data_IF_524090145232
#
_entry.id   IF_524090145232
#
_cell.length_a   1.000
_cell.length_b   1.000
_cell.length_c   1.000
_cell.angle_alpha   90.00
_cell.angle_beta   90.00
_cell.angle_gamma   90.00
#
_symmetry.space_group_name_H-M   'P 1'
#
loop_
_entity.id
_entity.type
_entity.pdbx_description
1 polymer ?
#
# COMPACT_ATOMS: atom_id res chain seq x y z
N UNK A 1 -3.53 -2.55 22.90
CA UNK A 1 -3.15 -3.84 22.05
C UNK A 1 -3.35 -3.62 20.78
N UNK A 2 -2.29 -3.74 19.96
CA UNK A 2 -2.13 -4.06 18.72
C UNK A 2 -2.49 -5.93 18.24
N UNK A 3 -3.14 -6.41 17.31
CA UNK A 3 -3.62 -7.41 17.40
C UNK A 3 -3.35 -7.44 15.59
N UNK A 4 -2.09 -8.22 14.84
CA UNK A 4 -1.84 -8.18 13.42
C UNK A 4 -2.70 -8.99 12.87
N UNK A 5 -3.54 -9.33 11.90
CA UNK A 5 -4.16 -10.08 11.60
C UNK A 5 -3.37 -10.58 10.47
N UNK A 6 -2.10 -11.17 10.15
CA UNK A 6 -1.66 -11.49 8.88
C UNK A 6 -2.01 -12.74 8.52
N UNK A 7 -2.68 -12.55 7.38
CA UNK A 7 -3.16 -14.26 6.61
C UNK A 7 -3.15 -13.84 5.29
N UNK A 8 -2.63 -15.37 3.99
CA UNK A 8 -3.12 -15.21 3.04
C UNK A 8 -4.55 -14.14 2.40
N UNK A 9 -4.21 -14.01 1.50
CA UNK A 9 -5.98 -13.46 0.58
C UNK A 9 -6.82 -14.76 0.66
N UNK A 10 -8.10 -14.39 0.76
CA UNK A 10 -9.00 -15.65 1.37
C UNK A 10 -9.43 -16.47 2.51
N UNK A 11 -8.31 -15.99 3.01
CA UNK A 11 -8.43 -16.51 4.12
C UNK A 11 -9.28 -16.43 5.68
N UNK A 12 -10.62 -14.96 5.23
CA UNK A 12 -11.66 -14.90 5.71
C UNK A 12 -11.53 -13.45 6.61
N UNK A 13 -10.13 -12.90 6.73
CA UNK A 13 -9.43 -11.54 7.74
C UNK A 13 -10.92 -10.65 7.95
N UNK A 14 -11.54 -10.35 6.89
CA UNK A 14 -12.61 -9.28 6.74
C UNK A 14 -13.67 -9.98 7.64
N UNK A 15 -14.18 -11.26 7.12
CA UNK A 15 -15.09 -12.24 7.61
C UNK A 15 -15.19 -11.88 9.03
N UNK A 16 -14.17 -12.39 9.94
CA UNK A 16 -13.53 -12.59 11.06
C UNK A 16 -13.40 -11.31 11.66
N UNK A 17 -13.48 -10.23 11.34
CA UNK A 17 -13.24 -8.44 11.86
C UNK A 17 -15.21 -8.32 11.91
N UNK A 18 -15.96 -8.86 10.80
CA UNK A 18 -17.03 -8.39 10.73
C UNK A 18 -17.58 -9.22 12.12
N UNK A 19 -17.71 -10.11 12.54
CA UNK A 19 -18.03 -11.31 13.23
C UNK A 19 -17.81 -10.46 14.79
N UNK A 20 -16.57 -10.12 14.95
CA UNK A 20 -15.54 -9.29 16.20
C UNK A 20 -17.17 -7.89 16.36
N UNK A 21 -17.01 -7.07 15.19
CA UNK A 21 -17.62 -5.81 15.51
C UNK A 21 -18.70 -6.20 15.56
N UNK A 22 -19.60 -7.13 15.54
CA UNK A 22 -20.71 -7.56 15.63
C UNK A 22 -21.23 -7.92 16.79
N UNK A 23 -20.14 -9.11 17.58
CA UNK A 23 -20.38 -9.02 19.04
C UNK A 23 -20.08 -7.98 19.90
N UNK A 24 -18.93 -7.15 19.64
CA UNK A 24 -18.25 -5.84 20.32
C UNK A 24 -19.78 -5.07 20.65
N UNK A 25 -20.52 -4.68 19.45
CA UNK A 25 -21.78 -3.45 19.27
C UNK A 25 -22.77 -4.23 20.56
N UNK A 26 -22.76 -5.57 20.35
CA UNK A 26 -23.92 -5.91 20.84
C UNK A 26 -23.39 -5.54 22.70
N UNK A 27 -22.07 -5.50 22.91
CA UNK A 27 -21.45 -5.13 24.12
C UNK A 27 -21.49 -3.91 24.17
N UNK A 28 -22.06 -2.89 23.26
CA UNK A 28 -21.44 -1.44 23.69
C UNK A 28 -20.63 -0.85 23.20
N UNK A 29 -19.52 -1.71 22.56
CA UNK A 29 -18.21 -1.33 22.23
C UNK A 29 -18.22 -0.40 20.87
N UNK A 30 -17.61 0.53 20.57
CA UNK A 30 -17.49 1.13 19.67
C UNK A 30 -16.10 1.39 18.63
N UNK A 31 -16.39 1.42 17.66
CA UNK A 31 -15.74 0.97 16.42
C UNK A 31 -15.22 1.93 15.50
N UNK A 32 -14.05 2.23 14.68
CA UNK A 32 -13.31 2.92 14.32
C UNK A 32 -12.82 1.90 13.08
N UNK A 33 -13.63 1.83 11.93
CA UNK A 33 -13.24 1.15 10.71
C UNK A 33 -12.08 1.80 9.83
N UNK A 34 -11.17 1.57 9.08
CA UNK A 34 -10.33 2.29 8.21
C UNK A 34 -9.64 1.43 7.09
N UNK A 35 -10.36 2.13 5.97
CA UNK A 35 -10.00 1.19 4.37
C UNK A 35 -9.73 2.19 3.73
N UNK A 36 -8.98 1.50 2.34
CA UNK A 36 -8.33 2.33 1.40
C UNK A 36 -9.69 2.56 0.93
N UNK A 37 -10.58 1.50 0.61
CA UNK A 37 -11.52 1.60 -0.21
C UNK A 37 -13.06 2.53 0.06
N UNK A 38 -13.66 3.18 -0.72
CA UNK A 38 -14.80 3.50 -0.51
C UNK A 38 -16.09 2.14 -0.74
N UNK A 39 -15.62 1.13 -1.54
CA UNK A 39 -16.50 0.12 -1.60
C UNK A 39 -16.99 -0.94 -0.27
N UNK A 40 -15.37 -1.09 0.53
CA UNK A 40 -15.52 -1.83 1.57
C UNK A 40 -16.13 -0.62 2.62
N UNK A 41 -16.28 0.62 2.28
CA UNK A 41 -16.74 1.25 3.49
C UNK A 41 -18.40 1.18 3.44
N UNK A 42 -18.94 1.17 1.62
CA UNK A 42 -20.27 0.84 1.67
C UNK A 42 -20.66 -0.43 1.96
N UNK A 43 -19.60 -1.34 2.27
CA UNK A 43 -20.06 -2.71 2.69
C UNK A 43 -20.25 -3.13 4.15
N UNK A 44 -19.25 -2.35 4.56
CA UNK A 44 -19.51 -2.32 6.23
C UNK A 44 -21.11 -1.53 6.49
N UNK A 45 -21.30 -0.66 5.86
CA UNK A 45 -22.23 0.22 5.98
C UNK A 45 -23.73 -0.57 5.65
N UNK A 46 -23.55 -1.16 4.40
CA UNK A 46 -24.04 -2.56 4.07
C UNK A 46 -24.70 -3.46 5.36
N UNK A 47 -23.82 -4.18 6.01
CA UNK A 47 -23.27 -5.06 7.08
C UNK A 47 -24.49 -4.60 8.92
N UNK A 48 -23.83 -3.30 8.55
CA UNK A 48 -24.42 -2.66 10.02
C UNK A 48 -25.13 -1.03 9.26
N UNK A 49 -26.00 -1.22 9.34
CA UNK A 49 -26.97 -0.56 8.40
C UNK A 49 -27.22 0.87 9.28
N UNK A 50 -27.72 0.76 10.19
CA UNK A 50 -27.81 0.85 11.60
C UNK A 50 -27.07 1.95 12.53
N UNK A 51 -25.71 1.09 12.40
CA UNK A 51 -24.72 1.20 13.71
C UNK A 51 -23.62 2.12 13.09
N UNK A 52 -22.99 1.69 11.94
CA UNK A 52 -22.27 2.80 11.40
C UNK A 52 -22.39 3.61 10.43
N UNK A 53 -21.63 4.76 10.83
CA UNK A 53 -21.65 6.25 9.71
C UNK A 53 -20.51 6.38 8.89
N UNK A 54 -20.79 6.92 8.08
CA UNK A 54 -19.31 7.65 7.22
C UNK A 54 -19.33 8.70 7.33
N UNK A 55 -18.04 9.48 7.41
CA UNK A 55 -18.28 11.27 7.24
C UNK A 55 -18.40 11.71 5.92
N UNK A 56 -19.75 12.53 6.12
CA UNK A 56 -20.18 12.79 4.18
C UNK A 56 -19.50 14.91 4.19
N UNK A 57 -19.85 15.45 3.46
CA UNK A 57 -19.96 16.75 3.12
C UNK A 57 -21.10 17.01 3.60
N UNK A 58 -21.61 18.05 4.72
CA UNK A 58 -22.88 18.44 4.92
C UNK A 58 -22.54 20.13 4.39
N UNK A 59 -23.00 20.34 2.76
CA UNK A 59 -22.99 21.49 2.38
C UNK A 59 -23.73 22.81 3.13
N UNK A 60 -24.42 22.25 3.56
CA UNK A 60 -25.45 23.10 5.42
C UNK A 60 -24.56 23.80 5.99
N UNK A 61 -23.73 24.06 6.19
CA UNK A 61 -22.58 24.51 7.01
C UNK A 61 -20.93 24.34 6.64
N UNK A 62 -20.53 25.01 5.12
CA UNK A 62 -19.77 24.38 4.84
C UNK A 62 -18.80 23.56 5.15
N UNK A 63 -19.07 22.57 5.61
CA UNK A 63 -18.43 21.11 6.50
C UNK A 63 -17.92 20.65 5.73
N UNK A 64 -16.55 20.06 5.75
CA UNK A 64 -15.43 18.99 5.36
C UNK A 64 -15.57 17.60 5.67
N UNK A 65 -15.37 16.61 5.36
CA UNK A 65 -15.33 15.20 5.53
C UNK A 65 -14.65 15.09 7.50
N UNK A 66 -13.57 15.84 7.39
CA UNK A 66 -12.84 16.20 8.78
C UNK A 66 -13.84 16.68 9.94
N UNK A 67 -14.16 18.18 9.40
CA UNK A 67 -15.64 18.19 10.18
C UNK A 67 -16.39 17.27 10.54
N UNK A 68 -16.83 16.56 9.61
CA UNK A 68 -18.37 15.14 9.83
C UNK A 68 -17.64 14.16 10.84
N UNK A 69 -16.01 13.72 10.06
CA UNK A 69 -15.63 13.03 11.26
C UNK A 69 -15.26 13.35 12.74
N UNK A 70 -14.99 14.79 13.08
CA UNK A 70 -15.15 15.24 14.76
C UNK A 70 -16.48 15.09 15.10
N UNK A 71 -17.32 15.90 14.40
CA UNK A 71 -18.94 15.09 14.93
C UNK A 71 -19.07 13.80 15.53
N UNK A 72 -19.03 12.58 14.32
CA UNK A 72 -19.12 11.43 14.69
C UNK A 72 -18.49 11.56 15.94
N UNK A 73 -16.92 10.97 16.17
CA UNK A 73 -16.50 11.28 17.16
C UNK A 73 -17.11 11.76 18.64
N UNK A 74 -17.42 12.88 18.36
CA UNK A 74 -18.18 13.71 19.99
C UNK A 74 -19.19 12.80 19.89
N UNK A 75 -20.50 12.66 18.92
CA UNK A 75 -21.66 11.86 19.15
C UNK A 75 -21.24 10.32 19.67
N UNK A 76 -19.83 9.87 19.88
CA UNK A 76 -19.32 8.28 20.01
C UNK A 76 -20.36 7.40 19.23
N UNK A 77 -20.15 7.77 17.89
CA UNK A 77 -20.76 6.87 16.82
C UNK A 77 -19.36 5.44 16.23
N UNK A 78 -20.35 4.21 15.89
CA UNK A 78 -18.97 3.96 15.10
C UNK A 78 -18.49 3.93 14.04
N UNK A 79 -17.78 4.18 13.14
CA UNK A 79 -17.23 5.16 11.82
C UNK A 79 -16.50 4.28 11.45
N UNK A 80 -17.27 4.31 9.88
CA UNK A 80 -15.95 3.62 8.45
C UNK A 80 -16.04 4.98 7.69
N UNK A 81 -14.33 4.97 7.82
CA UNK A 81 -13.77 6.37 6.84
C UNK A 81 -12.63 5.64 6.36
N UNK A 82 -11.45 6.42 5.27
CA UNK A 82 -10.99 6.34 4.35
C UNK A 82 -9.60 6.60 5.31
N UNK A 83 -8.34 5.25 4.76
CA UNK A 83 -6.79 5.48 4.99
C UNK A 83 -6.82 7.19 4.98
N UNK A 84 -7.29 8.03 3.86
CA UNK A 84 -6.77 9.49 3.07
C UNK A 84 -7.44 10.14 4.59
N UNK A 85 -8.60 9.87 4.47
CA UNK A 85 -9.29 11.09 5.84
C UNK A 85 -8.74 10.46 7.37
N UNK A 86 -8.37 9.35 7.47
CA UNK A 86 -7.69 9.29 8.51
C UNK A 86 -6.33 9.57 8.75
N UNK A 87 -5.90 10.12 7.93
CA UNK A 87 -4.59 10.59 7.92
C UNK A 87 -4.68 12.34 8.24
N UNK A 88 -5.41 12.95 7.94
CA UNK A 88 -6.13 14.12 8.16
C UNK A 88 -6.32 14.24 9.92
N UNK A 89 -5.96 13.58 10.57
CA UNK A 89 -6.07 13.53 11.87
C UNK A 89 -5.37 15.03 12.63
N UNK A 90 -6.04 15.64 13.60
CA UNK A 90 -5.37 16.88 13.72
C UNK A 90 -5.45 16.92 15.42
N UNK A 91 -5.21 18.22 16.03
CA UNK A 91 -4.96 18.09 17.72
C UNK A 91 -6.97 17.88 18.27
N UNK A 92 -7.71 18.26 17.03
CA UNK A 92 -8.99 18.36 18.26
C UNK A 92 -9.53 16.73 17.76
N UNK A 93 -9.19 16.14 16.69
CA UNK A 93 -9.41 13.93 16.93
C UNK A 93 -8.54 13.54 17.84
N UNK A 94 -7.43 14.48 18.11
CA UNK A 94 -6.87 13.38 18.86
C UNK A 94 -7.43 13.45 20.43
N UNK A 95 -7.72 14.76 20.65
CA UNK A 95 -8.41 15.08 22.16
C UNK A 95 -9.65 14.59 22.26
N UNK A 96 -10.16 13.81 20.99
CA UNK A 96 -11.81 13.26 20.91
C UNK A 96 -11.29 12.15 21.39
N UNK A 97 -10.65 11.28 20.55
CA UNK A 97 -9.72 9.97 20.65
C UNK A 97 -9.51 9.66 22.03
N UNK A 98 -8.95 10.51 22.79
CA UNK A 98 -8.37 10.43 24.23
C UNK A 98 -9.60 10.11 25.43
N UNK A 99 -10.56 10.98 24.92
CA UNK A 99 -11.92 10.93 25.83
C UNK A 99 -12.79 9.62 25.44
N UNK A 100 -12.37 9.12 25.03
CA UNK A 100 -13.31 7.95 24.01
C UNK A 100 -12.55 6.07 23.78
N UNK A 101 -13.78 5.01 24.25
CA UNK A 101 -12.87 3.78 24.01
C UNK A 101 -13.65 3.20 22.83
N UNK A 102 -12.90 4.05 21.87
CA UNK A 102 -12.58 2.90 20.28
C UNK A 102 -11.86 1.54 20.34
N UNK A 103 -12.65 0.79 19.71
CA UNK A 103 -11.56 -0.31 18.66
C UNK A 103 -11.36 0.09 17.42
N UNK A 104 -10.46 0.30 16.91
CA UNK A 104 -9.56 0.65 15.97
C UNK A 104 -9.63 -0.67 14.75
N UNK A 105 -10.02 -0.32 13.96
CA UNK A 105 -10.02 -1.87 12.70
C UNK A 105 -9.80 -1.14 11.68
N UNK A 106 -8.10 -1.50 10.93
CA UNK A 106 -7.51 -0.94 10.14
C UNK A 106 -7.51 -2.31 8.61
N UNK A 107 -8.37 -2.14 7.90
CA UNK A 107 -8.38 -3.02 6.66
C UNK A 107 -7.29 -2.75 6.01
N UNK A 108 -5.91 -3.63 5.41
CA UNK A 108 -5.09 -3.24 4.62
C UNK A 108 -3.70 -2.52 5.42
N UNK A 109 -2.68 -2.26 5.39
CA UNK A 109 -1.63 -1.45 6.21
C UNK A 109 -1.86 -0.02 5.88
N UNK A 110 -1.99 0.90 6.88
CA UNK A 110 -1.77 2.04 6.51
C UNK A 110 -0.74 3.22 6.30
N UNK A 111 -0.32 3.66 4.80
CA UNK A 111 0.53 4.35 4.83
C UNK A 111 1.01 5.04 6.13
N UNK A 112 1.90 4.99 7.25
CA UNK A 112 2.26 5.79 8.46
C UNK A 112 3.30 6.66 7.98
N UNK A 113 4.23 6.54 7.16
CA UNK A 113 5.37 7.05 6.49
C UNK A 113 5.44 7.79 5.21
N UNK A 114 5.31 8.80 4.90
CA UNK A 114 5.42 9.45 3.79
C UNK A 114 6.42 10.46 3.14
N UNK A 115 7.03 10.30 2.26
CA UNK A 115 7.98 11.53 1.55
C UNK A 115 7.46 12.49 1.05
N UNK A 116 7.48 13.64 1.57
CA UNK A 116 6.88 14.68 1.66
C UNK A 116 7.23 15.44 0.62
N UNK A 117 6.38 15.57 -0.57
CA UNK A 117 6.81 16.42 -1.83
C UNK A 117 7.29 18.30 -1.56
N UNK A 118 8.77 18.19 -1.34
CA UNK A 118 9.62 19.74 -1.34
C UNK A 118 10.41 19.64 -2.14
N UNK A 119 10.78 20.55 -2.73
CA UNK A 119 12.47 20.68 -3.50
C UNK A 119 13.75 21.08 -2.56
N UNK A 120 14.22 20.82 -3.20
CA UNK A 120 15.59 20.80 -1.70
C UNK A 120 15.69 22.45 -1.99
N UNK A 121 15.63 23.60 -2.80
CA UNK A 121 15.34 24.74 -2.72
C UNK A 121 14.41 25.23 -1.74
N UNK A 122 13.21 24.83 -1.61
CA UNK A 122 12.25 25.28 -0.30
C UNK A 122 13.06 24.69 0.75
N UNK A 123 13.76 23.17 0.83
CA UNK A 123 14.47 22.98 2.22
C UNK A 123 15.52 23.95 2.69
N UNK A 124 16.49 24.16 1.62
CA UNK A 124 17.46 25.25 1.67
C UNK A 124 17.00 26.37 2.36
N UNK A 125 15.92 26.98 1.31
CA UNK A 125 15.35 28.18 2.45
C UNK A 125 14.95 28.37 3.87
N UNK A 126 14.09 26.88 3.95
CA UNK A 126 13.72 27.00 5.35
C UNK A 126 14.40 27.29 6.01
N UNK A 127 16.00 26.43 6.36
CA UNK A 127 17.13 25.99 6.83
C UNK A 127 17.74 27.85 7.16
N UNK A 128 17.91 28.21 6.00
CA UNK A 128 19.18 29.72 5.50
C UNK A 128 18.29 30.41 6.36
N UNK A 129 16.82 30.66 6.36
CA UNK A 129 16.15 31.77 6.98
C UNK A 129 15.62 31.60 8.36
N UNK A 130 16.35 30.40 9.12
CA UNK A 130 16.28 30.08 10.62
C UNK A 130 14.12 29.89 10.60
N UNK A 131 14.06 29.42 9.74
CA UNK A 131 11.62 29.69 9.93
C UNK A 131 12.39 27.76 10.39
N UNK A 132 13.22 26.81 10.77
CA UNK A 132 12.97 25.58 10.82
C UNK A 132 14.87 25.19 11.17
N UNK A 133 14.53 23.76 12.40
CA UNK A 133 16.21 23.47 12.70
C UNK A 133 15.60 21.96 12.15
N UNK A 134 16.93 21.03 12.71
CA UNK A 134 16.56 19.64 12.82
C UNK A 134 17.23 19.34 14.19
N UNK A 135 16.52 18.55 15.28
CA UNK A 135 16.72 18.17 16.67
C UNK A 135 17.94 16.76 16.33
N UNK A 136 17.92 16.31 17.51
CA UNK A 136 19.27 15.21 17.58
C UNK A 136 18.50 13.76 16.96
N UNK A 137 16.82 13.74 17.08
CA UNK A 137 16.41 12.38 16.64
C UNK A 137 15.68 12.98 14.98
N UNK A 138 16.53 13.81 14.68
CA UNK A 138 16.13 13.98 13.05
C UNK A 138 14.77 14.88 12.78
N UNK A 139 14.09 15.03 13.51
CA UNK A 139 12.44 15.73 13.82
C UNK A 139 12.75 17.56 13.87
N UNK A 140 12.10 17.89 12.76
CA UNK A 140 12.16 19.70 12.23
C UNK A 140 11.27 20.05 13.63
N UNK A 141 11.93 21.04 14.16
CA UNK A 141 11.62 22.11 14.76
C UNK A 141 10.63 23.29 14.28
N UNK A 142 10.03 23.91 13.97
CA UNK A 142 9.61 24.93 13.49
C UNK A 142 9.54 26.09 14.55
N UNK A 143 10.44 26.97 14.47
CA UNK A 143 11.16 28.40 14.92
C UNK A 143 10.29 29.52 15.02
N UNK A 144 9.43 29.62 14.18
CA UNK A 144 8.84 31.12 14.04
C UNK A 144 7.08 30.89 14.06
N UNK A 145 6.74 30.74 14.95
CA UNK A 145 5.00 30.29 15.20
C UNK A 145 3.83 31.45 14.62
N UNK A 146 4.70 32.89 14.23
CA UNK A 146 3.79 33.70 13.24
C UNK A 146 3.77 33.60 12.08
N UNK A 147 4.65 32.61 11.61
CA UNK A 147 4.46 32.42 9.76
C UNK A 147 3.29 32.03 9.40
N UNK A 148 2.94 32.75 8.35
CA UNK A 148 1.84 32.06 7.73
C UNK A 148 2.14 32.07 5.96
N UNK A 149 3.10 32.01 5.88
CA UNK A 149 3.65 32.10 4.42
C UNK A 149 3.04 30.65 3.89
N UNK A 150 4.20 30.20 2.65
CA UNK A 150 4.09 29.06 1.38
C UNK A 150 4.34 28.04 2.60
N UNK A 151 5.36 27.94 3.52
CA UNK A 151 5.48 26.77 4.32
C UNK A 151 4.73 26.51 5.32
N UNK A 152 3.40 26.87 5.31
CA UNK A 152 2.55 26.51 6.52
C UNK A 152 1.93 24.94 6.78
N UNK A 153 1.96 24.24 5.72
CA UNK A 153 1.66 22.58 5.77
C UNK A 153 3.17 22.28 6.61
N UNK A 154 3.80 22.46 5.96
CA UNK A 154 5.35 22.19 7.14
C UNK A 154 5.71 22.55 8.40
N UNK A 155 5.36 23.76 8.57
CA UNK A 155 4.86 24.09 10.51
C UNK A 155 3.79 23.55 10.93
N UNK A 156 2.87 23.43 10.65
CA UNK A 156 2.06 22.34 11.30
C UNK A 156 2.41 21.01 11.55
N UNK A 157 2.87 20.23 10.35
CA UNK A 157 3.32 18.99 10.76
C UNK A 157 4.68 18.66 11.83
N UNK A 158 5.42 20.17 11.88
CA UNK A 158 6.87 20.06 12.08
C UNK A 158 6.24 20.46 14.50
N UNK A 159 4.80 21.42 14.31
CA UNK A 159 4.82 21.46 15.66
C UNK A 159 3.44 20.28 15.95
N UNK A 160 3.26 19.65 15.26
CA UNK A 160 2.39 18.57 15.68
C UNK A 160 3.41 16.81 16.06
N UNK A 161 4.67 17.19 15.96
CA UNK A 161 5.92 16.27 16.02
C UNK A 161 5.67 15.24 14.63
N UNK A 162 5.12 15.59 13.54
CA UNK A 162 5.08 14.55 12.52
C UNK A 162 6.20 14.75 10.72
N UNK A 163 7.24 15.60 11.23
CA UNK A 163 7.66 15.66 10.41
C UNK A 163 9.28 16.03 10.33
N UNK A 164 9.96 14.86 9.84
CA UNK A 164 11.34 14.87 9.94
C UNK A 164 12.36 14.66 8.86
N UNK A 165 13.71 14.80 8.97
CA UNK A 165 14.25 15.22 8.01
C UNK A 165 15.27 14.15 7.71
N UNK A 166 15.20 13.67 6.60
CA UNK A 166 16.33 12.66 5.92
C UNK A 166 17.35 13.68 5.65
N UNK A 167 18.46 13.19 5.95
CA UNK A 167 19.83 14.09 5.87
C UNK A 167 20.98 12.67 5.11
N UNK A 168 21.54 13.68 4.42
CA UNK A 168 22.77 13.19 3.86
C UNK A 168 24.26 13.14 5.03
N UNK A 169 25.17 12.39 4.48
CA UNK A 169 26.52 12.16 4.88
C UNK A 169 26.74 13.30 5.88
N UNK A 170 26.81 14.40 5.58
CA UNK A 170 27.17 15.55 6.39
C UNK A 170 25.91 16.18 7.23
N UNK A 171 25.33 15.19 7.24
CA UNK A 171 24.02 15.81 8.08
C UNK A 171 23.10 17.05 7.18
N UNK A 172 23.17 17.38 5.71
CA UNK A 172 22.40 18.09 5.17
C UNK A 172 21.14 17.72 4.81
N UNK A 173 19.64 18.35 5.46
CA UNK A 173 18.57 17.67 4.86
C UNK A 173 18.47 17.83 3.37
N UNK A 174 17.91 16.21 2.93
CA UNK A 174 18.21 16.48 1.37
C UNK A 174 16.31 15.96 1.38
N UNK A 175 15.38 15.61 2.48
CA UNK A 175 14.24 15.06 1.92
C UNK A 175 13.26 15.17 3.28
N UNK A 176 12.23 15.65 3.36
CA UNK A 176 11.06 15.61 4.77
C UNK A 176 10.22 14.09 4.75
N UNK A 177 9.94 13.69 6.09
CA UNK A 177 9.34 12.09 5.68
C UNK A 177 8.19 12.79 6.85
N UNK A 178 6.78 12.97 6.17
CA UNK A 178 5.43 12.23 7.32
C UNK A 178 5.41 11.63 7.87
N UNK A 179 5.45 11.21 9.30
CA UNK A 179 5.24 10.18 10.02
C UNK A 179 4.22 10.49 10.93
N UNK A 180 3.07 9.74 10.70
CA UNK A 180 1.59 9.42 11.24
C UNK A 180 2.36 9.68 12.68
N UNK A 181 1.29 10.08 13.68
CA UNK A 181 1.11 10.66 15.05
C UNK A 181 1.08 8.78 15.97
N UNK A 182 2.40 8.87 16.51
CA UNK A 182 2.70 7.38 16.73
C UNK A 182 1.60 7.45 18.28
N UNK A 183 1.11 8.55 18.61
CA UNK A 183 0.46 8.45 20.34
C UNK A 183 -0.61 8.07 19.92
N UNK A 184 -1.23 8.19 18.29
CA UNK A 184 -2.60 8.10 17.95
C UNK A 184 -2.99 6.26 18.33
N UNK A 185 -2.21 5.56 17.98
CA UNK A 185 -2.36 3.76 18.53
C UNK A 185 -2.31 3.85 20.16
N UNK A 186 -2.08 4.69 20.87
CA UNK A 186 -2.26 4.30 22.31
C UNK A 186 -3.69 4.77 22.76
N UNK A 187 -4.24 5.40 22.07
CA UNK A 187 -5.79 5.96 22.45
C UNK A 187 -7.10 4.57 22.49
N UNK A 188 -6.58 3.50 21.46
CA UNK A 188 -7.49 2.50 21.35
C UNK A 188 -7.20 1.56 22.76
N UNK A 189 -8.87 0.76 22.94
CA UNK A 189 -8.73 -0.26 23.07
C UNK A 189 -7.49 -1.20 23.08
N UNK A 190 -8.17 -1.59 21.53
CA UNK A 190 -7.52 -2.13 21.20
C UNK A 190 -7.48 -2.16 19.21
N UNK A 191 -6.71 -2.30 18.45
CA UNK A 191 -6.46 -2.32 17.35
C UNK A 191 -6.44 -3.28 16.63
N UNK A 192 -7.05 -3.32 15.77
CA UNK A 192 -6.76 -4.64 14.79
C UNK A 192 -6.42 -4.21 13.45
N UNK A 193 -5.24 -5.16 12.48
CA UNK A 193 -4.46 -4.67 11.42
C UNK A 193 -4.67 -5.78 10.91
N UNK A 194 -5.49 -5.85 9.34
CA UNK A 194 -5.43 -7.07 8.45
C UNK A 194 -5.10 -6.62 7.28
N UNK A 195 -3.92 -7.41 7.14
CA UNK A 195 -3.30 -7.40 6.49
C UNK A 195 -2.22 -9.03 5.69
N UNK A 196 -1.34 -9.11 4.72
CA UNK A 196 -0.25 -10.16 4.77
C UNK A 196 0.66 -9.92 4.55
N UNK A 197 1.94 -10.68 4.85
CA UNK A 197 3.73 -10.55 4.69
C UNK A 197 3.99 -8.77 5.99
N UNK A 198 3.18 -8.85 6.65
CA UNK A 198 3.36 -7.73 7.49
C UNK A 198 4.64 -7.02 8.31
N UNK A 199 5.54 -8.20 8.35
CA UNK A 199 6.81 -7.85 8.71
C UNK A 199 7.80 -6.79 7.69
N UNK A 200 7.55 -7.35 6.16
CA UNK A 200 8.19 -6.81 5.37
C UNK A 200 7.82 -5.15 5.30
N UNK A 201 6.19 -4.80 5.58
CA UNK A 201 5.59 -3.31 5.27
C UNK A 201 6.24 -1.98 5.93
N UNK A 202 6.23 -1.06 5.46
CA UNK A 202 6.26 0.36 6.17
C UNK A 202 5.67 0.16 7.33
N UNK A 203 4.07 -0.22 7.25
CA UNK A 203 4.10 0.32 8.87
C UNK A 203 4.50 -0.61 10.16
N UNK A 204 4.89 -2.05 9.56
CA UNK A 204 5.73 -2.76 10.74
C UNK A 204 6.93 -2.68 10.92
N UNK A 205 7.97 -1.63 9.82
CA UNK A 205 9.05 -0.59 10.41
C UNK A 205 8.82 0.15 11.33
N UNK A 206 7.54 1.29 11.29
CA UNK A 206 7.16 2.60 11.86
C UNK A 206 6.90 1.62 13.24
N UNK A 207 5.94 0.89 13.69
CA UNK A 207 6.00 0.36 15.11
C UNK A 207 7.12 -0.09 15.64
N UNK A 208 8.06 -0.79 14.82
CA UNK A 208 9.37 -1.25 15.40
C UNK A 208 10.13 0.17 15.82
N UNK A 209 10.52 0.75 14.88
CA UNK A 209 10.98 2.31 15.27
C UNK A 209 10.67 2.80 15.93
N UNK A 210 9.80 2.79 16.59
CA UNK A 210 8.70 3.64 17.71
C UNK A 210 8.32 3.24 18.63
N UNK A 211 8.97 1.21 18.57
CA UNK A 211 8.77 0.40 20.13
C UNK A 211 7.30 0.51 20.26
N UNK A 212 6.89 0.45 19.41
CA UNK A 212 4.88 -0.18 19.67
C UNK A 212 5.01 -1.50 19.22
N UNK A 213 4.02 -2.13 20.35
CA UNK A 213 4.51 -3.73 20.56
C UNK A 213 3.03 -4.12 20.04
N UNK A 214 2.87 -5.07 19.38
CA UNK A 214 2.06 -5.85 18.43
C UNK A 214 2.30 -7.34 18.42
N UNK A 215 1.03 -7.94 17.75
CA UNK A 215 0.98 -9.60 18.20
C UNK A 215 1.05 -10.18 16.70
N UNK A 216 1.02 -11.09 16.13
CA UNK A 216 0.61 -11.27 15.16
C UNK A 216 -0.33 -12.59 15.29
N UNK A 217 -1.26 -12.75 14.25
CA UNK A 217 -2.47 -13.98 14.76
C UNK A 217 -2.14 -14.10 13.11
N UNK A 218 -2.92 -15.69 12.89
CA UNK A 218 -3.34 -15.90 11.39
C UNK A 218 -5.07 -16.81 11.55
N UNK A 219 -5.59 -16.99 10.80
CA UNK A 219 -6.60 -17.65 11.12
C UNK A 219 -6.78 -18.89 10.90
N UNK A 220 -7.83 -19.72 11.38
CA UNK A 220 -7.67 -21.32 11.22
C UNK A 220 -9.52 -21.49 11.81
N UNK A 221 -10.07 -22.07 10.82
CA UNK A 221 -11.78 -21.96 10.63
C UNK A 221 -11.93 -20.44 11.35
N UNK A 222 -12.17 -19.04 10.73
CA UNK A 222 -12.57 -18.37 10.94
C UNK A 222 -12.06 -17.70 12.74
N UNK A 223 -11.11 -18.23 13.39
CA UNK A 223 -10.81 -18.02 14.45
C UNK A 223 -9.64 -17.47 14.54
N UNK A 224 -9.31 -16.71 15.31
CA UNK A 224 -7.67 -16.22 15.38
C UNK A 224 -6.52 -17.50 16.29
N UNK A 225 -5.58 -17.86 15.52
CA UNK A 225 -4.28 -18.77 16.26
C UNK A 225 -3.08 -18.42 16.27
N UNK A 226 -2.48 -19.22 16.65
CA UNK A 226 -1.00 -18.59 16.75
C UNK A 226 -0.41 -17.55 15.36
N UNK A 227 0.26 -17.31 15.28
CA UNK A 227 0.61 -16.74 13.91
C UNK A 227 1.97 -18.54 13.11
N UNK A 228 1.08 -18.36 11.87
CA UNK A 228 1.99 -19.46 10.96
C UNK A 228 1.85 -18.14 9.99
N UNK A 229 2.90 -18.86 9.01
CA UNK A 229 3.36 -17.71 7.77
C UNK A 229 2.61 -19.12 6.89
N UNK A 230 1.56 -18.60 6.26
CA UNK A 230 0.44 -18.90 5.40
C UNK A 230 1.14 -18.77 3.92
N UNK A 231 0.85 -19.19 2.86
CA UNK A 231 1.14 -19.07 1.58
C UNK A 231 0.12 -19.73 0.79
N UNK A 232 0.19 -19.03 -0.59
CA UNK A 232 -0.83 -19.18 -1.20
C UNK A 232 -0.59 -20.89 -2.10
N UNK A 233 -1.59 -21.49 -2.54
CA UNK A 233 -1.39 -22.85 -2.62
C UNK A 233 -0.65 -23.10 -3.61
N UNK A 234 0.76 -23.22 -3.93
CA UNK A 234 1.48 -23.73 -5.17
C UNK A 234 1.04 -24.71 -6.37
N UNK A 235 -0.08 -25.39 -6.00
CA UNK A 235 -0.44 -26.72 -7.30
C UNK A 235 -1.33 -25.27 -8.00
N UNK A 236 -2.07 -24.41 -7.31
CA UNK A 236 -2.44 -23.41 -8.59
C UNK A 236 -1.95 -22.43 -9.15
N UNK A 237 -0.85 -22.31 -9.18
CA UNK A 237 0.29 -21.43 -9.63
C UNK A 237 0.86 -21.73 -10.75
N UNK A 238 0.45 -21.37 -11.99
CA UNK A 238 1.28 -21.95 -12.86
C UNK A 238 2.02 -20.79 -13.73
N UNK A 239 3.86 -20.89 -13.58
CA UNK A 239 4.44 -20.14 -13.85
C UNK A 239 5.61 -20.10 -15.30
N UNK A 240 5.08 -18.93 -16.33
CA UNK A 240 5.64 -19.03 -17.98
C UNK A 240 7.24 -19.15 -17.24
N UNK A 241 8.01 -20.12 -18.03
CA UNK A 241 9.04 -20.76 -18.23
C UNK A 241 9.43 -20.25 -19.16
N UNK A 242 11.15 -20.15 -19.53
CA UNK A 242 12.23 -20.38 -21.06
C UNK A 242 12.30 -18.97 -21.19
N UNK A 243 13.71 -19.19 -21.96
CA UNK A 243 14.52 -17.86 -22.22
C UNK A 243 13.64 -17.45 -23.40
N UNK A 244 13.18 -17.85 -24.24
CA UNK A 244 12.23 -16.84 -24.97
C UNK A 244 11.71 -16.11 -24.79
N UNK A 245 10.57 -16.04 -23.32
CA UNK A 245 9.45 -15.43 -23.04
C UNK A 245 10.74 -14.46 -21.89
N UNK A 246 11.47 -14.94 -21.37
CA UNK A 246 12.03 -14.09 -20.10
C UNK A 246 13.53 -13.73 -20.29
N UNK A 247 14.26 -13.38 -21.12
CA UNK A 247 15.38 -12.95 -21.75
C UNK A 247 15.13 -11.13 -21.55
N UNK A 248 14.15 -10.79 -21.87
CA UNK A 248 14.34 -9.29 -22.10
C UNK A 248 14.51 -8.72 -20.23
N UNK A 249 13.83 -9.59 -19.27
CA UNK A 249 14.08 -9.51 -17.38
C UNK A 249 14.99 -10.16 -17.30
N UNK A 250 16.74 -10.70 -17.61
CA UNK A 250 17.67 -10.99 -17.19
C UNK A 250 18.34 -10.04 -15.98
N UNK A 251 18.65 -8.85 -16.39
CA UNK A 251 19.10 -7.42 -15.41
C UNK A 251 18.54 -7.35 -14.36
N UNK A 252 18.92 -7.22 -13.38
CA UNK A 252 18.43 -7.15 -12.00
C UNK A 252 17.53 -5.86 -12.19
N UNK A 253 18.05 -5.08 -12.42
CA UNK A 253 17.19 -4.01 -12.53
C UNK A 253 16.03 -3.73 -13.58
N UNK A 254 16.17 -4.61 -14.82
CA UNK A 254 15.18 -4.96 -15.70
C UNK A 254 13.20 -4.73 -15.19
N UNK A 255 12.69 -4.09 -16.15
CA UNK A 255 11.45 -3.67 -15.60
C UNK A 255 11.58 -3.09 -14.22
N UNK A 256 12.35 -2.22 -13.74
CA UNK A 256 12.52 -0.85 -12.87
C UNK A 256 11.99 0.14 -13.70
N UNK A 257 11.03 1.21 -12.49
CA UNK A 257 10.61 2.46 -13.01
C UNK A 257 11.47 3.17 -14.20
N UNK A 258 13.06 3.04 -13.78
CA UNK A 258 14.03 3.79 -14.39
C UNK A 258 14.16 3.25 -15.78
N UNK A 259 14.55 1.90 -16.03
CA UNK A 259 14.64 0.63 -16.97
C UNK A 259 13.67 0.53 -17.88
N UNK A 260 12.55 1.28 -17.59
CA UNK A 260 11.05 1.15 -18.57
C UNK A 260 10.99 2.76 -18.49
N UNK A 261 11.40 3.56 -18.03
CA UNK A 261 10.94 5.40 -18.70
C UNK A 261 12.36 5.69 -19.48
N UNK A 262 13.33 4.34 -19.55
CA UNK A 262 14.65 4.99 -20.25
C UNK A 262 14.32 5.32 -22.36
N UNK A 263 14.61 6.52 -22.37
CA UNK A 263 14.26 6.36 -23.83
C UNK A 263 15.52 6.01 -24.55
N UNK A 264 16.58 5.70 -24.24
CA UNK A 264 17.64 5.15 -25.34
C UNK A 264 17.03 3.53 -26.10
N UNK A 265 17.53 3.60 -27.16
CA UNK A 265 17.18 2.66 -28.47
C UNK A 265 18.08 1.73 -28.35
N UNK A 266 18.10 0.77 -28.82
CA UNK A 266 18.12 -0.75 -29.15
C UNK A 266 18.81 -0.39 -30.74
N UNK A 267 19.64 -1.37 -31.30
CA UNK A 267 20.21 -1.00 -32.58
C UNK A 267 19.27 -0.91 -33.55
N UNK A 268 17.70 -1.68 -32.83
CA UNK A 268 16.45 -1.58 -34.57
C UNK A 268 15.37 -0.55 -34.02
N UNK A 269 16.32 0.70 -32.73
CA UNK A 269 15.39 2.17 -33.13
C UNK A 269 14.33 1.61 -32.16
N UNK A 270 14.14 0.72 -30.76
CA UNK A 270 13.15 0.54 -30.16
C UNK A 270 13.81 0.65 -28.68
N UNK A 271 12.85 1.21 -27.86
CA UNK A 271 13.44 1.59 -26.32
C UNK A 271 12.51 0.30 -26.03
N UNK A 272 12.91 0.23 -24.14
CA UNK A 272 12.61 -0.88 -23.51
C UNK A 272 11.41 -0.89 -23.37
N UNK A 273 10.85 -0.31 -23.25
CA UNK A 273 8.80 0.00 -23.23
C UNK A 273 8.91 -0.82 -24.32
N UNK A 274 9.26 -0.18 -25.92
CA UNK A 274 8.38 -1.09 -27.15
C UNK A 274 8.60 -2.63 -27.24
N UNK A 275 10.10 -2.87 -26.76
CA UNK A 275 10.07 -4.24 -26.44
C UNK A 275 9.62 -5.14 -25.83
N UNK A 276 9.10 -4.15 -24.78
CA UNK A 276 8.31 -5.20 -23.44
C UNK A 276 6.80 -5.10 -24.05
N UNK A 277 6.52 -4.35 -24.60
CA UNK A 277 5.01 -4.15 -25.36
C UNK A 277 5.30 -5.63 -26.33
N UNK A 278 6.36 -4.91 -27.09
CA UNK A 278 6.28 -6.22 -28.46
C UNK A 278 5.95 -7.81 -27.72
N UNK A 279 6.43 -8.44 -26.84
CA UNK A 279 6.63 -9.32 -25.59
C UNK A 279 5.27 -9.77 -25.38
N UNK A 280 4.65 -8.81 -24.56
CA UNK A 280 3.28 -8.85 -24.08
C UNK A 280 2.67 -8.56 -24.81
N UNK A 281 2.21 -8.33 -26.24
CA UNK A 281 1.05 -8.56 -27.10
C UNK A 281 1.20 -10.31 -27.52
N UNK A 282 2.71 -10.96 -27.81
CA UNK A 282 3.14 -12.05 -28.01
C UNK A 282 2.28 -13.14 -27.89
N UNK A 283 2.80 -12.93 -26.08
CA UNK A 283 2.05 -13.64 -24.78
C UNK A 283 0.74 -13.36 -24.77
N UNK A 284 -0.14 -12.43 -24.68
CA UNK A 284 -1.39 -11.89 -24.93
C UNK A 284 -2.13 -12.78 -26.72
N UNK A 285 -1.60 -12.97 -27.61
CA UNK A 285 -2.01 -13.73 -28.99
C UNK A 285 -1.69 -15.03 -28.58
N UNK A 286 -0.37 -15.68 -27.98
CA UNK A 286 0.32 -17.55 -28.47
C UNK A 286 -0.16 -18.20 -27.05
N UNK A 287 -0.41 -17.24 -25.89
CA UNK A 287 -0.52 -17.98 -23.99
C UNK A 287 0.48 -18.44 -23.81
N UNK A 288 1.21 -18.25 -24.26
CA UNK A 288 3.16 -18.26 -23.47
C UNK A 288 3.28 -19.68 -23.84
N UNK A 289 2.39 -20.80 -24.20
CA UNK A 289 2.54 -22.36 -24.26
C UNK A 289 1.75 -22.68 -23.55
N UNK A 290 0.63 -21.93 -22.27
CA UNK A 290 -0.21 -22.28 -21.89
C UNK A 290 -1.52 -22.44 -22.12
N UNK A 291 -1.34 -22.05 -23.35
CA UNK A 291 -3.13 -22.69 -23.96
C UNK A 291 -2.90 -24.03 -24.91
N UNK A 292 -4.24 -25.04 -24.56
CA UNK A 292 -3.37 -26.17 -25.54
C UNK A 292 -3.92 -26.13 -26.56
N UNK A 293 -4.79 -24.94 -27.30
CA UNK A 293 -5.13 -24.87 -28.66
C UNK A 293 -4.55 -23.71 -29.00
N UNK A 294 -3.59 -23.25 -28.88
CA UNK A 294 -3.32 -21.53 -29.51
C UNK A 294 -4.00 -21.15 -29.37
N UNK A 295 -4.83 -20.43 -28.71
CA UNK A 295 -6.05 -19.34 -28.52
C UNK A 295 -5.63 -18.20 -28.07
N UNK A 296 -5.86 -17.47 -28.28
CA UNK A 296 -5.65 -16.03 -28.34
C UNK A 296 -5.88 -15.53 -26.31
N UNK A 297 -5.18 -15.25 -25.31
CA UNK A 297 -6.06 -15.21 -24.21
C UNK A 297 -6.90 -13.84 -24.35
N UNK A 298 -7.81 -14.09 -23.98
CA UNK A 298 -9.41 -12.73 -23.69
C UNK A 298 -8.70 -11.81 -22.89
N UNK A 299 -9.16 -10.71 -23.27
CA UNK A 299 -8.63 -8.92 -22.28
C UNK A 299 -9.47 -9.41 -20.81
N UNK A 300 -10.56 -10.32 -21.56
CA UNK A 300 -11.51 -10.43 -19.94
C UNK A 300 -11.14 -11.38 -19.16
N UNK A 301 -10.40 -12.36 -19.84
CA UNK A 301 -9.79 -12.87 -18.68
C UNK A 301 -8.43 -12.85 -18.02
N UNK A 302 -7.74 -11.47 -18.52
CA UNK A 302 -6.37 -11.69 -18.51
C UNK A 302 -6.56 -9.76 -16.95
N UNK A 303 -5.97 -10.33 -16.51
CA UNK A 303 -5.47 -8.71 -15.11
C UNK A 303 -3.98 -8.67 -15.32
N UNK A 304 -3.48 -7.44 -15.91
CA UNK A 304 -2.37 -6.89 -16.29
C UNK A 304 -1.73 -5.55 -15.37
N UNK A 305 -0.18 -5.58 -15.50
CA UNK A 305 0.59 -4.61 -14.60
C UNK A 305 2.04 -3.91 -14.80
N UNK A 306 2.11 -2.82 -14.64
CA UNK A 306 3.73 -2.39 -15.18
C UNK A 306 3.32 -0.65 -14.30
N UNK A 307 4.66 0.00 -13.96
CA UNK A 307 4.68 1.06 -13.57
C UNK A 307 3.78 1.79 -14.14
N UNK A 308 3.23 2.78 -13.60
CA UNK A 308 1.92 3.74 -13.87
C UNK A 308 2.96 4.64 -14.72
N UNK A 309 3.69 5.35 -14.49
CA UNK A 309 4.63 5.90 -15.29
C UNK A 309 4.67 5.77 -16.74
N UNK A 310 5.17 4.13 -17.07
CA UNK A 310 5.41 3.61 -17.90
C UNK A 310 3.68 3.64 -18.72
N UNK A 311 2.55 3.29 -17.87
CA UNK A 311 1.41 3.13 -18.48
C UNK A 311 0.83 4.35 -18.50
N UNK A 312 1.03 5.44 -18.72
CA UNK A 312 0.94 6.66 -18.59
C UNK A 312 2.04 7.68 -19.47
N UNK A 313 2.35 6.81 -20.08
CA UNK A 313 3.69 8.14 -21.04
C UNK A 313 3.13 8.11 -22.63
N UNK A 314 3.49 9.10 -23.28
CA UNK A 314 3.12 9.22 -24.20
C UNK A 314 4.48 8.74 -25.81
N UNK A 315 6.12 8.85 -24.72
CA UNK A 315 6.64 8.53 -25.53
C UNK A 315 7.03 7.30 -25.15
N UNK A 316 7.48 6.15 -24.19
CA UNK A 316 7.08 5.44 -23.98
C UNK A 316 6.44 4.44 -22.60
N UNK A 317 5.58 4.44 -23.52
CA UNK A 317 4.41 3.60 -23.41
C UNK A 317 4.51 1.95 -23.36
N UNK A 318 3.84 1.44 -22.19
CA UNK A 318 3.44 -0.20 -22.23
C UNK A 318 2.49 -0.61 -22.27
N UNK A 319 2.19 -1.30 -23.32
CA UNK A 319 0.58 -1.51 -23.36
C UNK A 319 0.63 -3.23 -24.21
N UNK A 320 -0.45 -3.87 -24.38
CA UNK A 320 -0.66 -5.29 -24.49
C UNK A 320 -1.84 -5.17 -25.83
N UNK A 321 -0.93 -4.43 -26.72
CA UNK A 321 -2.32 -4.27 -28.50
C UNK A 321 -3.12 -3.50 -27.98
N UNK A 322 -4.58 -3.34 -29.00
CA UNK A 322 -4.89 -2.20 -29.11
C UNK A 322 -5.59 -1.90 -28.06
N UNK A 323 -5.88 -2.49 -26.59
CA UNK A 323 -6.77 -2.23 -25.58
C UNK A 323 -6.33 -2.41 -24.61
N UNK A 324 -6.19 -1.19 -23.71
CA UNK A 324 -6.09 -1.69 -22.14
C UNK A 324 -6.35 -2.07 -21.30
N UNK A 325 -7.51 -2.99 -21.46
CA UNK A 325 -8.51 -3.20 -20.51
C UNK A 325 -7.45 -4.97 -19.96
N UNK A 326 -8.20 -4.92 -18.76
CA UNK A 326 -7.67 -5.72 -17.82
C UNK A 326 -6.24 -4.86 -16.87
N UNK A 327 -5.77 -3.56 -16.99
CA UNK A 327 -5.03 -2.94 -16.19
C UNK A 327 -5.53 -2.79 -14.64
N UNK A 328 -4.43 -3.17 -14.01
CA UNK A 328 -4.38 -2.86 -12.91
C UNK A 328 -3.25 -2.48 -12.22
N UNK A 329 -3.61 -1.33 -11.49
CA UNK A 329 -2.14 -0.33 -11.06
C UNK A 329 -1.67 -1.20 -9.91
N UNK A 330 -0.05 -1.40 -10.01
CA UNK A 330 0.71 -2.54 -9.02
C UNK A 330 -0.03 -1.92 -7.22
N UNK A 331 -0.18 -0.39 -7.06
CA UNK A 331 -0.85 -0.17 -6.02
C UNK A 331 -2.39 -0.21 -5.57
N UNK A 332 -3.42 -0.82 -6.75
CA UNK A 332 -4.58 -0.84 -6.34
C UNK A 332 -4.83 -1.81 -5.29
N UNK A 333 -5.32 -1.32 -4.24
CA UNK A 333 -5.82 -2.60 -3.11
C UNK A 333 -7.16 -2.69 -3.10
N UNK A 334 -7.41 -4.02 -2.44
CA UNK A 334 -8.53 -4.59 -2.42
C UNK A 334 -9.42 -4.53 -3.57
N UNK A 335 -9.43 -4.86 -4.51
CA UNK A 335 -10.73 -5.04 -5.16
C UNK A 335 -10.83 -6.78 -6.03
N UNK A 336 -12.10 -6.50 -6.27
CA UNK A 336 -12.62 -8.20 -6.20
C UNK A 336 -12.93 -7.97 -7.68
N UNK A 337 -13.04 -7.34 -8.35
CA UNK A 337 -13.50 -7.00 -9.69
C UNK A 337 -12.39 -7.84 -10.89
N UNK A 338 -12.24 -8.45 -10.53
CA UNK A 338 -10.45 -9.14 -11.44
C UNK A 338 -10.59 -10.76 -10.77
N UNK A 339 -11.81 -11.13 -9.69
CA UNK A 339 -11.55 -12.36 -8.91
C UNK A 339 -12.20 -13.83 -10.22
N UNK A 340 -12.35 -13.79 -10.96
CA UNK A 340 -12.76 -14.75 -12.24
C UNK A 340 -11.52 -14.83 -13.51
N UNK A 341 -10.71 -14.22 -12.99
CA UNK A 341 -9.47 -14.20 -14.42
C UNK A 341 -8.39 -14.46 -13.47
N UNK A 342 -8.01 -15.40 -15.27
CA UNK A 342 -6.52 -16.90 -14.63
C UNK A 342 -5.60 -16.49 -15.47
N UNK A 343 -5.29 -15.73 -16.37
CA UNK A 343 -3.92 -15.17 -16.77
C UNK A 343 -3.81 -13.47 -15.90
N UNK A 344 -2.24 -14.40 -15.56
CA UNK A 344 -1.46 -12.61 -14.85
C UNK A 344 -0.71 -12.46 -15.93
N UNK A 345 0.01 -11.31 -16.05
CA UNK A 345 1.33 -10.62 -16.68
C UNK A 345 1.53 -9.19 -15.70
N UNK A 346 2.36 -9.80 -14.92
CA UNK A 346 3.03 -9.10 -13.99
C UNK A 346 4.40 -8.30 -14.49
N UNK A 347 4.44 -6.99 -15.10
CA UNK A 347 5.06 -6.20 -16.22
C UNK A 347 6.26 -5.29 -15.39
N UNK A 348 6.23 -5.47 -14.39
CA UNK A 348 6.82 -4.60 -13.10
C UNK A 348 8.01 -5.53 -12.15
N UNK A 349 9.12 -4.82 -11.77
CA UNK A 349 10.22 -5.05 -10.76
C UNK A 349 9.89 -3.78 -9.95
N UNK A 350 9.58 -4.01 -8.75
CA UNK A 350 9.48 -3.33 -7.80
C UNK A 350 10.98 -3.22 -7.04
N UNK A 351 11.22 -2.01 -6.33
CA UNK A 351 12.41 -1.78 -5.50
C UNK A 351 11.96 -0.50 -4.14
N UNK A 352 12.04 -0.73 -3.16
CA UNK A 352 11.56 -0.07 -2.14
C UNK A 352 12.24 1.26 -1.93
N UNK A 353 11.88 2.12 -1.93
CA UNK A 353 11.57 4.02 -2.01
C UNK A 353 13.61 4.04 -0.84
N UNK A 354 14.11 4.30 -2.20
CA UNK A 354 15.84 4.48 -0.79
C UNK A 354 15.69 5.44 -0.27
N UNK A 355 14.94 6.60 -0.12
CA UNK A 355 14.48 7.54 0.65
C UNK A 355 13.96 7.27 2.25
N UNK A 356 13.12 6.56 2.01
CA UNK A 356 12.38 5.84 2.74
C UNK A 356 13.29 4.81 3.32
N UNK A 357 13.68 3.71 2.52
CA UNK A 357 14.56 2.53 3.29
C UNK A 357 16.06 3.52 4.39
N UNK A 358 16.95 4.16 3.61
CA UNK A 358 17.62 5.25 4.34
C UNK A 358 17.27 5.83 5.71
N UNK A 359 15.72 6.57 5.79
CA UNK A 359 15.61 6.60 6.58
C UNK A 359 15.20 5.61 8.05
N UNK A 360 14.65 4.38 7.57
CA UNK A 360 14.25 3.89 8.44
C UNK A 360 15.83 2.93 9.09
N UNK A 361 16.90 2.43 8.43
CA UNK A 361 18.08 2.31 8.67
C UNK A 361 18.45 3.42 9.68
N UNK A 362 18.11 4.38 9.52
CA UNK A 362 18.90 5.99 10.30
C UNK A 362 18.38 5.86 11.58
N UNK A 363 16.99 4.89 11.78
CA UNK A 363 16.15 4.26 12.79
C UNK A 363 16.31 3.28 13.50
N UNK A 364 17.66 2.46 13.30
CA UNK A 364 18.21 0.97 13.20
C UNK A 364 17.06 0.00 12.65
N UNK A 365 16.47 0.49 11.77
CA UNK A 365 15.40 -0.91 11.32
C UNK A 365 15.96 -1.27 10.45
N UNK A 366 16.45 -2.96 10.00
CA UNK A 366 16.25 -3.06 8.57
C UNK A 366 15.34 -3.41 7.64
N UNK A 367 15.49 -2.81 6.44
CA UNK A 367 14.62 -3.30 6.02
C UNK A 367 14.97 -4.35 4.63
N UNK A 368 13.73 -5.12 4.67
CA UNK A 368 13.83 -6.46 3.42
C UNK A 368 12.85 -5.52 2.01
N UNK A 369 14.02 -5.28 1.56
CA UNK A 369 13.51 -4.90 -0.27
C UNK A 369 12.89 -6.09 -0.74
N UNK A 370 13.01 -7.20 -0.45
CA UNK A 370 12.85 -8.72 -2.06
C UNK A 370 11.83 -9.15 -0.86
N UNK A 371 11.32 -8.80 0.40
CA UNK A 371 10.40 -9.82 0.83
C UNK A 371 9.10 -8.83 0.66
N UNK A 372 9.36 -6.87 0.90
CA UNK A 372 8.45 -6.07 0.49
C UNK A 372 7.82 -6.17 -0.84
N UNK A 373 9.12 -6.50 -2.36
CA UNK A 373 8.60 -6.43 -3.30
C UNK A 373 8.00 -8.20 -3.85
N UNK A 374 8.12 -8.70 -2.88
CA UNK A 374 7.02 -10.34 -2.80
C UNK A 374 5.50 -9.73 -2.31
N UNK A 375 5.50 -9.44 -0.98
CA UNK A 375 4.62 -9.04 -0.75
C UNK A 375 3.39 -8.09 -1.46
N UNK A 376 4.01 -7.45 -2.52
CA UNK A 376 3.43 -6.62 -3.51
C UNK A 376 3.05 -7.53 -4.70
N UNK A 377 4.03 -8.34 -4.83
CA UNK A 377 3.41 -9.33 -6.02
C UNK A 377 2.54 -10.38 -5.73
N UNK A 378 2.58 -10.69 -4.61
CA UNK A 378 1.70 -11.74 -3.89
C UNK A 378 0.07 -11.23 -3.80
N UNK A 379 -0.25 -9.69 -2.88
CA UNK A 379 -1.07 -9.20 -3.52
C UNK A 379 -1.85 -8.82 -4.23
N UNK A 380 -0.66 -8.50 -5.63
CA UNK A 380 -1.38 -8.76 -6.56
C UNK A 380 -2.20 -9.50 -7.67
N UNK A 381 -1.09 -11.18 -7.09
CA UNK A 381 -1.57 -12.35 -7.54
C UNK A 381 -3.32 -12.41 -7.03
N UNK A 382 -3.03 -12.56 -5.79
CA UNK A 382 -4.54 -12.78 -4.88
C UNK A 382 -5.47 -11.63 -5.62
N UNK A 383 -5.49 -10.83 -6.31
CA UNK A 383 -7.11 -10.39 -6.92
C UNK A 383 -7.57 -11.05 -8.24
N UNK A 384 -6.61 -12.07 -8.45
CA UNK A 384 -6.98 -13.00 -9.52
C UNK A 384 -7.93 -14.18 -9.09
N UNK A 385 -8.43 -15.16 -9.68
CA UNK A 385 -8.79 -16.41 -9.50
C UNK A 385 -8.59 -17.23 -8.22
N UNK A 386 -7.21 -17.30 -8.33
CA UNK A 386 -6.30 -17.69 -7.32
C UNK A 386 -7.20 -17.31 -5.78
N UNK A 387 -7.55 -16.72 -5.13
CA UNK A 387 -8.37 -15.85 -4.27
C UNK A 387 -9.72 -16.43 -4.38
N UNK A 388 -10.19 -17.81 -5.22
CA UNK A 388 -11.45 -18.18 -5.19
C UNK A 388 -10.90 -20.00 -4.99
N UNK A 389 -9.51 -20.10 -4.98
CA UNK A 389 -8.97 -21.76 -5.38
C UNK A 389 -8.82 -22.22 -6.64
N UNK A 390 -8.99 -20.96 -7.63
CA UNK A 390 -8.81 -21.63 -9.00
C UNK A 390 -7.20 -21.33 -9.80
N UNK A 391 -6.87 -22.35 -10.69
CA UNK A 391 -6.12 -22.18 -11.19
C UNK A 391 -5.20 -20.68 -11.65
N UNK A 392 -4.30 -20.12 -11.70
CA UNK A 392 -4.26 -19.54 -12.77
C UNK A 392 -2.31 -19.20 -13.14
N UNK A 393 -2.33 -18.82 -14.41
CA UNK A 393 -1.39 -18.87 -14.94
C UNK A 393 -0.80 -17.31 -15.47
N UNK A 394 0.86 -17.52 -14.79
CA UNK A 394 1.56 -16.07 -14.85
C UNK A 394 2.80 -15.77 -15.55
N UNK A 395 2.72 -14.60 -16.41
CA UNK A 395 3.86 -14.20 -16.68
C UNK A 395 4.76 -13.09 -15.87
N UNK A 396 5.69 -13.77 -15.79
CA UNK A 396 6.44 -12.47 -14.82
C UNK A 396 8.16 -12.12 -15.97
N UNK A 397 8.17 -11.49 -16.79
CA UNK A 397 9.31 -11.11 -17.33
C UNK A 397 10.33 -10.88 -16.65
N UNK A 398 10.58 -10.45 -15.40
CA UNK A 398 11.63 -9.91 -14.57
C UNK A 398 12.29 -10.88 -13.90
N UNK A 399 13.35 -11.47 -13.81
CA UNK A 399 14.03 -12.66 -13.35
C UNK A 399 14.35 -12.18 -11.95
N UNK A 400 14.27 -11.00 -11.29
CA UNK A 400 13.60 -11.17 -9.54
C UNK A 400 12.69 -11.19 -9.31
N UNK A 401 11.83 -10.59 -9.88
CA UNK A 401 10.43 -10.66 -9.18
C UNK A 401 9.74 -12.66 -9.51
N UNK A 402 10.54 -12.99 -10.66
CA UNK A 402 10.02 -14.26 -10.64
C UNK A 402 10.69 -15.09 -9.71
N UNK A 403 12.12 -15.17 -9.96
CA UNK A 403 12.49 -15.98 -8.84
C UNK A 403 11.99 -15.65 -7.24
N UNK A 404 11.38 -14.48 -6.65
CA UNK A 404 10.75 -14.16 -5.60
C UNK A 404 9.49 -14.87 -5.68
N UNK A 405 8.67 -14.97 -6.55
CA UNK A 405 7.35 -15.85 -6.37
C UNK A 405 7.92 -17.15 -6.37
N UNK A 406 8.91 -17.78 -6.70
CA UNK A 406 9.26 -19.43 -7.14
C UNK A 406 9.67 -19.99 -5.97
N UNK A 407 11.15 -19.01 -4.93
CA UNK A 407 11.10 -19.52 -3.47
C UNK A 407 10.45 -19.34 -3.02
N UNK A 408 9.19 -17.74 -2.86
CA UNK A 408 8.24 -18.28 -1.87
C UNK A 408 7.03 -19.20 -1.82
N UNK A 409 7.10 -20.01 -3.32
CA UNK A 409 6.24 -21.20 -3.38
C UNK A 409 6.65 -22.55 -3.16
N UNK A 410 8.06 -22.44 -2.40
CA UNK A 410 8.64 -24.17 -2.15
C UNK A 410 8.24 -23.85 -1.04
#
# INVERSE_FOLDING_TARGET
>A
MISVVDDVCGAGKTTYIINEMKNGIKQDKKYIFVTPFKEEIKRILKVFPNEFQQPEYKNASNGTKLTDLKQLLHDYSNIATTHALFKMIDNEVIDLLKQRDYTLVIDEVLDVVDIVNVTTSDIDAMFNTDLATVDNNNKIVWKNEEYTGKFNDYKRWAQNNNLYSYTDKNGKPKAFIWNFPQQIFTFFQNTYILTYMFDCQPMAYYLNAHNIPYTKYSLNNGQLCKYQFNKINKSLVNILQGKAWNNIGEKRTALSKAWLTNSKTNAFGNTNAKELSSLLGKFRRYGGGFTVNKKSISTKDMIWTTAKRAYNSDANKVEIGDRQTGFLALNARATNKFSNRHFILYAANLFFNPVLKNYFIQQNIEVNEDDWALSMLVQFVCRSAIRNGEEIYIYIPSKRMRDLLINYLI
#
